data_IF_167492513549
#
_entry.id   IF_167492513549
#
_cell.length_a   1.000
_cell.length_b   1.000
_cell.length_c   1.000
_cell.angle_alpha   90.00
_cell.angle_beta   90.00
_cell.angle_gamma   90.00
#
_symmetry.space_group_name_H-M   'P 1'
#
loop_
_entity.id
_entity.type
_entity.pdbx_description
1 polymer ?
#
# COMPACT_ATOMS: atom_id res chain seq x y z
N UNK A 1 -2.88 18.78 7.32
CA UNK A 1 -1.57 18.35 5.62
C UNK A 1 -1.22 16.38 6.40
N UNK A 2 -1.54 15.99 5.12
CA UNK A 2 -1.32 14.25 5.37
C UNK A 2 0.33 14.27 5.04
N UNK A 3 0.94 13.31 5.81
CA UNK A 3 2.86 12.86 5.57
C UNK A 3 3.16 12.52 3.94
N UNK A 4 4.06 12.99 4.00
CA UNK A 4 3.96 11.89 2.30
C UNK A 4 3.99 10.30 2.34
N UNK A 5 4.95 10.13 3.78
CA UNK A 5 4.16 8.04 4.24
C UNK A 5 2.94 7.76 4.39
N UNK A 6 2.09 8.80 5.10
CA UNK A 6 0.82 8.48 5.07
C UNK A 6 -0.30 8.49 3.43
N UNK A 7 0.20 9.63 2.74
CA UNK A 7 -0.40 9.71 1.24
C UNK A 7 0.49 8.39 0.58
N UNK A 8 0.93 7.57 0.68
CA UNK A 8 1.55 6.58 0.34
C UNK A 8 1.30 5.36 0.49
N UNK A 9 0.82 5.01 1.82
CA UNK A 9 0.40 4.05 2.53
C UNK A 9 -1.03 4.16 2.22
N UNK A 10 -1.72 5.20 2.08
CA UNK A 10 -3.07 5.52 1.60
C UNK A 10 -3.48 4.64 -0.06
N UNK A 11 -2.78 5.22 -0.99
CA UNK A 11 -2.45 4.79 -2.26
C UNK A 11 -2.13 3.14 -2.28
N UNK A 12 -1.01 2.46 -1.59
CA UNK A 12 -1.26 1.28 -0.98
C UNK A 12 -2.67 0.29 -0.91
N UNK A 13 -3.33 1.12 0.06
CA UNK A 13 -4.63 0.45 0.79
C UNK A 13 -5.65 0.79 -0.27
N UNK A 14 -5.72 1.71 -1.35
CA UNK A 14 -6.30 1.87 -2.57
C UNK A 14 -6.31 0.50 -3.29
N UNK A 15 -5.11 0.37 -3.82
CA UNK A 15 -4.48 -0.65 -4.54
C UNK A 15 -5.28 -2.42 -3.90
N UNK A 16 -5.38 -2.34 -2.62
CA UNK A 16 -5.48 -4.12 -1.80
C UNK A 16 -6.81 -3.68 -1.69
N UNK A 17 -7.46 -2.83 -1.62
CA UNK A 17 -9.17 -2.72 -1.52
C UNK A 17 -9.87 -2.90 -2.91
N UNK A 18 -9.04 -2.62 -4.15
CA UNK A 18 -9.69 -2.73 -5.42
C UNK A 18 -9.27 -3.92 -5.77
N UNK A 19 -7.93 -5.02 -5.54
CA UNK A 19 -7.82 -6.14 -5.23
C UNK A 19 -8.89 -6.80 -4.87
N UNK A 20 -9.18 -6.69 -3.95
CA UNK A 20 -10.39 -7.33 -2.55
C UNK A 20 -11.75 -7.39 -3.23
N UNK A 21 -11.61 -6.64 -4.05
CA UNK A 21 -13.09 -6.13 -4.97
C UNK A 21 -13.24 -7.13 -6.56
N UNK A 22 -11.89 -7.96 -6.55
CA UNK A 22 -12.10 -8.53 -7.34
C UNK A 22 -12.08 -7.77 -8.97
N UNK A 23 -12.54 -6.57 -9.15
CA UNK A 23 -12.36 -5.53 -10.54
C UNK A 23 -11.13 -5.05 -10.69
N UNK A 24 -11.24 -6.15 -11.81
CA UNK A 24 -9.32 -5.49 -12.65
C UNK A 24 -9.48 -4.24 -13.41
N UNK A 25 -10.69 -3.36 -13.83
CA UNK A 25 -10.33 -1.95 -14.21
C UNK A 25 -10.09 -1.13 -13.07
N UNK A 26 -10.41 -1.56 -11.74
CA UNK A 26 -10.65 -0.69 -11.18
C UNK A 26 -9.28 -0.74 -9.97
N UNK A 27 -8.42 -1.82 -10.01
CA UNK A 27 -6.93 -2.34 -9.91
C UNK A 27 -5.80 -1.42 -10.93
N UNK A 28 -6.39 -1.43 -12.43
CA UNK A 28 -5.79 -0.86 -12.54
C UNK A 28 -5.63 1.07 -12.82
N UNK A 29 -6.47 1.28 -12.70
CA UNK A 29 -6.95 2.65 -12.06
C UNK A 29 -6.00 3.17 -10.75
N UNK A 30 -5.94 2.07 -9.53
CA UNK A 30 -5.63 2.69 -8.78
C UNK A 30 -3.99 2.15 -8.64
N UNK A 31 -3.56 1.87 -9.36
CA UNK A 31 -2.05 1.47 -9.87
C UNK A 31 -1.25 2.85 -10.73
N UNK A 32 -2.47 3.41 -11.72
CA UNK A 32 -2.16 4.88 -12.47
C UNK A 32 -2.45 5.76 -11.73
N UNK A 33 -3.10 5.56 -10.67
CA UNK A 33 -2.96 6.84 -9.38
C UNK A 33 -2.05 6.84 -8.42
N UNK A 34 -1.27 5.55 -8.39
CA UNK A 34 -0.55 5.53 -7.54
C UNK A 34 0.70 5.76 -8.02
N UNK A 35 0.96 5.57 -9.56
CA UNK A 35 1.83 5.72 -10.58
C UNK A 35 2.31 7.27 -10.56
N UNK A 36 1.32 7.49 -10.88
CA UNK A 36 1.22 9.26 -11.20
C UNK A 36 1.85 10.28 -9.87
N UNK A 37 2.34 9.88 -9.12
CA UNK A 37 2.54 10.58 -7.95
C UNK A 37 3.64 10.60 -7.81
N UNK A 38 4.83 9.62 -8.64
CA UNK A 38 6.03 9.63 -9.17
C UNK A 38 6.68 10.49 -10.06
N UNK A 39 8.23 10.90 -10.16
CA UNK A 39 8.64 11.94 -11.17
C UNK A 39 8.34 10.61 -12.37
N UNK A 40 8.08 11.65 -13.62
CA UNK A 40 7.58 10.98 -14.95
C UNK A 40 8.90 9.83 -15.29
N UNK A 41 9.87 10.41 -15.01
CA UNK A 41 11.32 9.39 -15.24
C UNK A 41 11.51 8.48 -14.24
N UNK A 42 10.49 7.95 -13.91
CA UNK A 42 10.49 6.99 -13.08
C UNK A 42 8.92 6.12 -12.74
N UNK A 43 7.84 6.80 -13.67
CA UNK A 43 6.93 6.16 -13.45
C UNK A 43 6.71 4.74 -14.20
N UNK A 44 7.26 4.45 -15.02
CA UNK A 44 7.69 3.13 -15.81
C UNK A 44 8.10 1.82 -14.64
N UNK A 45 9.07 2.10 -13.97
CA UNK A 45 9.42 1.40 -13.40
C UNK A 45 8.83 1.07 -12.03
N UNK A 46 7.75 2.15 -11.27
CA UNK A 46 7.02 1.82 -10.59
C UNK A 46 6.24 1.13 -10.60
N UNK A 47 5.52 1.37 -11.79
CA UNK A 47 4.22 0.70 -12.86
C UNK A 47 4.85 -0.59 -12.60
N UNK A 48 5.95 -0.85 -13.15
CA UNK A 48 6.21 -2.11 -13.38
C UNK A 48 6.52 -3.07 -11.92
N UNK A 49 6.83 -2.16 -11.14
CA UNK A 49 7.21 -2.71 -9.68
C UNK A 49 5.60 -3.16 -9.46
N UNK A 50 5.21 -2.25 -9.46
CA UNK A 50 3.86 -2.27 -8.49
C UNK A 50 2.64 -3.35 -9.54
N UNK A 51 2.50 -3.60 -10.05
CA UNK A 51 2.07 -4.68 -11.02
C UNK A 51 2.60 -6.31 -10.24
N UNK A 52 4.20 -6.26 -10.51
CA UNK A 52 4.48 -7.44 -10.23
C UNK A 52 4.25 -7.67 -9.06
N UNK A 53 4.19 -6.88 -7.93
CA UNK A 53 3.28 -6.88 -6.10
C UNK A 53 2.29 -7.25 -6.25
N UNK A 54 1.06 -6.46 -7.24
CA UNK A 54 -0.20 -7.16 -6.87
C UNK A 54 -0.50 -8.15 -7.54
N UNK A 55 -0.10 -8.91 -8.57
CA UNK A 55 0.26 -9.85 -9.03
C UNK A 55 0.35 -11.06 -8.23
N UNK A 56 1.65 -11.07 -7.98
CA UNK A 56 2.01 -11.99 -6.24
C UNK A 56 0.84 -11.81 -5.18
N UNK A 57 0.60 -11.09 -5.08
CA UNK A 57 -0.61 -10.73 -4.11
C UNK A 57 -1.72 -11.68 -3.87
N UNK A 58 -2.00 -11.16 -5.46
CA UNK A 58 -3.69 -11.45 -5.86
C UNK A 58 -3.79 -13.02 -5.70
N UNK A 59 -2.58 -14.18 -5.97
CA UNK A 59 -2.60 -15.40 -5.90
C UNK A 59 -2.77 -16.03 -4.68
N UNK A 60 -2.27 -15.11 -3.15
CA UNK A 60 -2.60 -15.37 -2.39
C UNK A 60 -3.90 -14.43 -1.27
N UNK A 61 -5.63 -14.93 -2.05
CA UNK A 61 -6.28 -13.91 -1.20
C UNK A 61 -6.19 -13.64 0.26
N UNK A 62 -5.91 -14.54 1.27
CA UNK A 62 -5.35 -14.32 2.70
C UNK A 62 -4.56 -13.28 3.49
N UNK A 63 -3.74 -12.99 2.33
CA UNK A 63 -3.08 -11.82 2.57
C UNK A 63 -3.31 -10.57 2.32
N UNK A 64 -4.34 -10.01 1.22
CA UNK A 64 -4.41 -9.12 0.78
C UNK A 64 -5.52 -8.83 1.74
N UNK A 65 -6.51 -9.71 2.59
CA UNK A 65 -6.95 -8.86 3.73
C UNK A 65 -5.63 -8.32 4.82
N UNK A 66 -4.71 -9.06 5.17
CA UNK A 66 -3.59 -8.77 5.96
C UNK A 66 -3.02 -7.86 5.76
N UNK A 67 -2.98 -7.29 4.35
CA UNK A 67 -2.11 -6.43 4.13
C UNK A 67 -2.87 -4.98 4.37
N UNK A 68 -4.36 -5.33 4.04
CA UNK A 68 -5.12 -3.82 4.36
C UNK A 68 -5.19 -3.78 5.98
N UNK A 69 -5.12 -4.52 6.91
CA UNK A 69 -5.62 -4.80 8.14
C UNK A 69 -4.24 -4.21 8.75
N UNK A 70 -3.44 -4.36 8.14
CA UNK A 70 -1.55 -3.73 8.48
C UNK A 70 -1.40 -2.44 8.24
N UNK A 71 -1.57 -1.91 6.63
CA UNK A 71 -1.67 -0.55 6.04
C UNK A 71 -2.89 0.32 6.99
N UNK A 72 -3.92 -0.41 7.75
CA UNK A 72 -5.08 0.84 8.27
C UNK A 72 -4.63 0.56 9.58
N UNK A 73 -4.00 -0.12 10.26
CA UNK A 73 -3.17 0.27 11.45
C UNK A 73 -2.27 1.11 11.72
N UNK A 74 -1.11 1.13 10.37
CA UNK A 74 -0.02 2.25 10.71
C UNK A 74 -0.60 3.83 10.09
N UNK A 75 -1.17 3.71 9.20
CA UNK A 75 -2.16 4.92 9.14
C UNK A 75 -2.59 5.50 10.38
N UNK A 76 -3.64 4.56 11.19
CA UNK A 76 -3.94 5.13 12.44
C UNK A 76 -3.12 5.88 13.25
N UNK A 77 -1.71 4.57 13.76
CA UNK A 77 -0.54 5.13 14.51
C UNK A 77 -0.06 6.33 13.68
N UNK A 78 0.30 6.57 12.76
CA UNK A 78 0.54 7.89 12.45
C UNK A 78 -0.40 9.11 12.63
N UNK A 79 -1.32 8.89 12.44
CA UNK A 79 -2.86 9.86 12.64
C UNK A 79 -2.77 10.49 14.09
N UNK A 80 -2.19 9.64 14.78
CA UNK A 80 -2.72 9.35 16.49
C UNK A 80 -1.17 10.00 17.01
N UNK A 81 -0.07 10.28 16.49
CA UNK A 81 1.11 10.62 16.39
C UNK A 81 2.33 9.52 17.05
N UNK A 82 1.67 8.39 17.44
CA UNK A 82 2.18 7.09 17.79
C UNK A 82 3.46 5.91 17.30
N UNK A 83 4.12 6.63 16.10
CA UNK A 83 4.75 6.26 15.54
C UNK A 83 5.64 5.18 15.61
N UNK A 84 6.26 5.73 16.89
CA UNK A 84 7.75 5.68 17.18
C UNK A 84 7.88 4.05 18.02
N UNK A 85 6.56 3.77 18.79
CA UNK A 85 6.08 2.68 19.51
C UNK A 85 5.87 1.43 18.68
N UNK A 86 5.75 1.87 17.74
CA UNK A 86 5.35 -0.29 16.97
C UNK A 86 6.88 -0.42 15.75
N UNK A 87 7.90 0.51 15.40
CA UNK A 87 8.58 0.23 15.07
C UNK A 87 10.10 -0.55 16.27
N UNK A 88 10.00 -0.75 17.49
CA UNK A 88 10.56 -1.23 18.28
C UNK A 88 10.21 -2.54 18.54
N UNK A 89 8.62 -2.81 18.18
CA UNK A 89 8.31 -4.13 18.80
C UNK A 89 8.28 -5.10 17.79
N UNK A 90 8.76 -4.93 16.08
CA UNK A 90 8.87 -5.59 15.15
C UNK A 90 10.78 -5.71 15.12
N UNK A 91 11.64 -4.89 16.06
CA UNK A 91 12.87 -5.58 16.42
C UNK A 91 13.05 -6.58 17.38
N UNK A 92 12.49 -6.70 17.96
CA UNK A 92 12.24 -7.57 19.19
C UNK A 92 11.97 -8.77 18.98
N UNK A 93 11.49 -9.40 17.67
CA UNK A 93 10.62 -10.41 17.42
C UNK A 93 11.48 -11.28 16.57
N UNK A 94 13.26 -11.50 16.66
CA UNK A 94 14.32 -12.03 16.28
C UNK A 94 15.01 -13.18 17.39
#
# INVERSE_FOLDING_TARGET
MKTIEEIELLSWKAIWLAVQNGKHRQVQRAIDEHVERFPTSEQDLVRLRTIHIVRDIQRQPHEVKSRIQRVSRTIRTLQNGNFNATRQEESHAS
#
